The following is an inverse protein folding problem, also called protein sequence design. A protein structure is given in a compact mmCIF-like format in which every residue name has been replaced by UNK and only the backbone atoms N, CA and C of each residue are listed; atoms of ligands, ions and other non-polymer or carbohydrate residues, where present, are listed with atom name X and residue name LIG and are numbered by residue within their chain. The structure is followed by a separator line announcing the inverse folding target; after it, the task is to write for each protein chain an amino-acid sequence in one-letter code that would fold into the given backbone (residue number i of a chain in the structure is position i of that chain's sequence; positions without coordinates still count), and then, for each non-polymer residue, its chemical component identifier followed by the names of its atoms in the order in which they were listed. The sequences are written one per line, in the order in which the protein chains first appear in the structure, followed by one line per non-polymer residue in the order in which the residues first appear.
data_IF_593232059948
#
_entry.id   IF_593232059948
#
_cell.length_a   1.000
_cell.length_b   1.000
_cell.length_c   1.000
_cell.angle_alpha   90.00
_cell.angle_beta   90.00
_cell.angle_gamma   90.00
#
_symmetry.space_group_name_H-M   'P 1'
#
loop_
_entity.id
_entity.type
_entity.pdbx_description
1 polymer ?
#
# COMPACT_ATOMS: atom_id res chain seq x y z
N UNK A 1 4.94 -16.95 -11.00
CA UNK A 1 5.42 -16.43 -9.71
C UNK A 1 5.32 -14.93 -9.91
N UNK A 2 3.83 -14.62 -9.11
CA UNK A 2 3.76 -12.86 -9.47
C UNK A 2 5.17 -11.98 -9.00
N UNK A 3 5.59 -11.28 -10.15
CA UNK A 3 6.58 -10.08 -9.64
C UNK A 3 6.18 -8.80 -9.21
N UNK A 4 7.02 -8.16 -8.57
CA UNK A 4 6.63 -6.88 -7.54
C UNK A 4 5.60 -6.19 -8.81
N UNK A 5 6.49 -5.97 -10.01
CA UNK A 5 6.31 -4.96 -11.24
C UNK A 5 4.87 -5.23 -11.51
N UNK A 6 4.37 -6.76 -11.87
CA UNK A 6 2.65 -7.63 -12.35
C UNK A 6 2.25 -6.50 -11.39
N UNK A 7 2.17 -6.67 -9.80
CA UNK A 7 1.13 -6.35 -9.02
C UNK A 7 1.09 -4.72 -8.92
N UNK A 8 2.35 -4.14 -9.26
CA UNK A 8 2.29 -2.19 -9.51
C UNK A 8 0.66 -2.01 -10.28
N UNK A 9 1.62 -2.82 -11.80
CA UNK A 9 0.31 -2.57 -12.71
C UNK A 9 -0.99 -3.06 -12.62
N UNK A 10 -1.52 -3.91 -11.72
CA UNK A 10 -2.45 -4.59 -11.22
C UNK A 10 -3.08 -3.53 -10.70
N UNK A 11 -2.15 -2.82 -9.69
CA UNK A 11 -2.64 -2.09 -8.98
C UNK A 11 -2.82 -0.52 -9.49
N UNK A 12 -2.42 -0.28 -10.90
CA UNK A 12 -2.44 1.17 -11.06
C UNK A 12 -3.91 0.78 -12.10
N UNK A 13 -4.03 -0.18 -12.90
CA UNK A 13 -5.45 -0.60 -13.63
C UNK A 13 -6.22 -0.46 -12.99
N UNK A 14 -6.40 -0.99 -11.65
CA UNK A 14 -7.57 -1.29 -10.59
C UNK A 14 -7.62 0.34 -10.20
N UNK A 15 -6.86 0.79 -10.05
CA UNK A 15 -7.44 1.96 -9.16
C UNK A 15 -7.69 2.63 -9.97
N UNK A 16 -7.39 2.98 -11.67
CA UNK A 16 -7.41 4.05 -12.77
C UNK A 16 -9.31 3.50 -13.26
N UNK A 17 -9.65 2.33 -12.93
CA UNK A 17 -10.98 2.10 -13.61
C UNK A 17 -12.01 2.55 -12.14
N UNK A 18 -11.58 2.35 -11.40
CA UNK A 18 -12.14 3.24 -9.68
C UNK A 18 -12.35 4.44 -9.90
N UNK A 19 -11.42 5.35 -10.97
CA UNK A 19 -11.57 6.63 -11.03
C UNK A 19 -10.71 7.42 -10.03
N UNK A 20 -9.68 6.33 -9.46
CA UNK A 20 -9.06 7.25 -7.87
C UNK A 20 -7.13 7.66 -8.73
N UNK A 21 -6.84 8.19 -7.71
CA UNK A 21 -5.31 9.70 -7.68
C UNK A 21 -4.22 8.09 -6.97
N UNK A 22 -3.18 8.41 -7.81
CA UNK A 22 -2.03 8.23 -6.73
C UNK A 22 -1.53 9.45 -6.57
N UNK A 23 -1.40 9.42 -5.07
CA UNK A 23 -0.56 10.54 -4.51
C UNK A 23 0.87 10.46 -4.65
N UNK A 24 1.37 9.48 -4.38
CA UNK A 24 2.39 8.44 -3.36
C UNK A 24 2.77 7.07 -4.47
N UNK A 25 4.30 6.71 -4.89
CA UNK A 25 4.38 5.56 -4.63
C UNK A 25 6.18 5.62 -4.60
N UNK A 26 6.69 4.39 -3.83
CA UNK A 26 7.60 3.84 -3.74
C UNK A 26 8.19 2.49 -3.15
N UNK A 27 9.34 2.13 -3.69
CA UNK A 27 9.54 1.19 -3.47
C UNK A 27 9.85 0.76 -1.98
N UNK A 28 10.36 0.11 -1.41
CA UNK A 28 10.42 0.28 0.09
C UNK A 28 10.91 -1.07 0.81
N UNK A 29 11.89 -1.12 1.94
CA UNK A 29 12.43 -2.62 2.42
C UNK A 29 11.98 -2.40 4.13
N UNK A 30 11.09 -3.60 4.33
CA UNK A 30 10.49 -3.60 5.66
C UNK A 30 11.17 -5.07 6.22
N UNK A 31 11.67 -4.61 7.34
CA UNK A 31 12.02 -6.14 7.91
C UNK A 31 13.01 -7.16 6.88
N UNK A 32 13.35 -6.43 6.15
CA UNK A 32 14.53 -7.13 4.94
C UNK A 32 13.92 -8.02 3.88
N UNK A 33 12.95 -7.40 3.70
CA UNK A 33 11.86 -7.55 2.51
C UNK A 33 11.41 -6.66 1.34
N UNK A 34 11.34 -6.95 -0.18
CA UNK A 34 11.58 -5.95 -0.91
C UNK A 34 9.65 -5.40 -0.94
N UNK A 35 8.91 -4.06 -0.76
CA UNK A 35 7.61 -4.37 -0.75
C UNK A 35 7.02 -2.98 -1.88
N UNK A 36 6.00 -2.99 -2.02
CA UNK A 36 5.42 -1.64 -2.84
C UNK A 36 4.86 -0.88 -2.22
N UNK A 37 4.98 0.63 -2.07
CA UNK A 37 3.78 1.15 -0.87
C UNK A 37 3.33 2.23 -2.19
N UNK A 38 2.10 1.98 -1.98
CA UNK A 38 1.28 3.67 -2.57
C UNK A 38 0.73 4.27 -1.66
N UNK A 39 0.60 5.57 -1.61
CA UNK A 39 -0.28 6.41 -0.88
C UNK A 39 -1.75 6.63 -1.84
N UNK A 40 -2.43 6.53 -2.04
CA UNK A 40 -3.91 7.39 -3.13
C UNK A 40 -5.23 7.23 -2.30
N UNK A 41 -5.85 7.94 -3.18
CA UNK A 41 -7.58 8.69 -2.95
C UNK A 41 -7.73 7.68 -3.75
N UNK A 42 -9.06 7.05 -3.39
CA UNK A 42 -9.95 6.25 -4.25
C UNK A 42 -11.02 7.64 -4.60
N UNK A 43 -12.45 7.47 -5.68
CA UNK A 43 -13.82 8.40 -5.55
C UNK A 43 -14.20 9.01 -4.06
N UNK A 44 -13.93 7.81 -2.69
CA UNK A 44 -14.35 7.97 -1.36
C UNK A 44 -13.29 9.17 -0.30
N UNK A 45 -14.14 9.87 0.03
CA UNK A 45 -13.39 10.85 0.72
C UNK A 45 -12.87 10.24 1.90
N UNK A 46 -11.86 9.37 1.27
CA UNK A 46 -10.53 9.21 2.19
C UNK A 46 -9.19 9.01 1.54
N UNK A 47 -7.92 8.70 2.32
CA UNK A 47 -6.55 8.53 2.05
C UNK A 47 -5.94 7.34 2.33
N UNK A 48 -6.15 6.65 1.75
CA UNK A 48 -5.43 5.01 1.73
C UNK A 48 -3.68 5.26 1.82
N UNK A 49 -3.20 4.04 2.48
CA UNK A 49 -1.97 3.46 2.16
C UNK A 49 -2.08 2.12 2.22
N UNK A 50 -1.35 1.51 1.07
CA UNK A 50 -1.39 0.41 1.09
C UNK A 50 0.20 -0.18 0.76
N UNK A 51 0.56 -1.34 1.27
CA UNK A 51 2.00 -1.66 1.62
C UNK A 51 1.66 -3.74 0.46
N UNK A 52 2.34 -3.74 -0.18
CA UNK A 52 2.08 -4.89 -0.96
C UNK A 52 3.51 -5.91 -0.59
N UNK A 53 3.80 -7.34 -0.19
CA UNK A 53 5.10 -7.97 -0.16
C UNK A 53 4.77 -9.15 -0.48
N UNK A 54 5.86 -9.48 -1.65
CA UNK A 54 6.04 -11.16 -2.10
C UNK A 54 7.02 -11.90 -1.08
N UNK A 55 6.38 -12.98 -0.42
CA UNK A 55 7.10 -13.93 0.40
C UNK A 55 6.27 -15.01 0.22
N UNK A 56 7.52 -16.34 0.47
CA UNK A 56 6.95 -17.41 0.10
C UNK A 56 6.20 -18.01 -0.83
N UNK A 57 6.11 -17.07 -2.06
CA UNK A 57 5.25 -17.40 -3.44
C UNK A 57 3.74 -17.04 -2.90
N UNK A 58 3.64 -16.11 -2.21
CA UNK A 58 2.13 -15.27 -1.94
C UNK A 58 2.50 -13.89 -1.59
N UNK A 59 1.21 -13.42 -2.24
CA UNK A 59 0.98 -11.81 -1.91
C UNK A 59 0.58 -11.32 -0.60
N UNK A 60 0.98 -10.79 0.35
CA UNK A 60 0.65 -9.70 1.45
C UNK A 60 0.05 -8.51 1.39
N UNK A 61 -1.02 -8.00 1.20
CA UNK A 61 -1.02 -6.62 1.53
C UNK A 61 -1.51 -6.16 2.85
N UNK A 62 -1.36 -4.97 3.05
CA UNK A 62 -1.47 -4.15 4.29
C UNK A 62 -2.43 -3.13 3.73
N UNK A 63 -3.31 -2.42 4.41
CA UNK A 63 -4.21 -1.40 3.56
C UNK A 63 -4.70 -0.59 4.82
N UNK A 64 -3.88 0.65 5.31
CA UNK A 64 -4.40 1.49 6.23
C UNK A 64 -5.43 2.46 5.62
N UNK A 65 -6.66 2.82 6.26
CA UNK A 65 -7.52 4.03 5.45
C UNK A 65 -7.85 4.73 6.48
N UNK A 66 -8.15 5.65 6.27
CA UNK A 66 -8.74 6.95 7.16
C UNK A 66 -9.41 8.15 6.25
N UNK A 67 -10.36 8.96 6.96
CA UNK A 67 -10.96 9.84 6.28
C UNK A 67 -9.49 11.18 5.91
N UNK A 68 -10.05 11.65 4.73
CA UNK A 68 -8.39 12.34 4.74
C UNK A 68 -7.79 13.58 5.12
N UNK A 69 -9.03 14.27 6.05
CA UNK A 69 -8.82 15.24 7.35
C UNK A 69 -7.92 14.90 8.54
N UNK A 70 -7.86 13.50 8.63
CA UNK A 70 -7.24 12.74 9.91
C UNK A 70 -6.07 12.04 9.41
N UNK A 71 -5.52 11.97 8.13
CA UNK A 71 -4.66 10.80 7.45
C UNK A 71 -3.45 11.23 8.06
N UNK A 72 -2.86 12.54 8.34
CA UNK A 72 -1.81 13.27 8.79
C UNK A 72 -1.38 12.89 10.04
N UNK A 73 -2.32 13.00 11.54
CA UNK A 73 -2.79 12.08 12.68
C UNK A 73 -2.57 10.78 12.57
N UNK A 74 -2.80 10.33 11.58
CA UNK A 74 -2.60 8.88 11.64
C UNK A 74 -1.63 8.34 10.71
N UNK A 75 -0.53 8.86 10.70
CA UNK A 75 0.83 8.77 9.73
C UNK A 75 1.50 7.47 10.64
N UNK A 76 2.02 8.18 11.44
CA UNK A 76 2.89 7.19 12.65
C UNK A 76 2.05 5.87 13.08
N UNK A 77 1.45 6.22 13.17
CA UNK A 77 0.60 4.49 13.24
C UNK A 77 0.24 3.63 12.15
N UNK A 78 0.22 4.17 11.05
CA UNK A 78 -0.14 3.25 9.79
C UNK A 78 2.09 3.08 9.66
N UNK A 79 2.30 3.63 9.95
CA UNK A 79 4.18 3.69 10.15
C UNK A 79 4.55 2.03 10.74
N UNK A 80 4.36 2.24 12.53
CA UNK A 80 3.96 1.36 13.45
C UNK A 80 3.57 0.22 12.62
N UNK A 81 2.15 -0.27 12.10
CA UNK A 81 1.36 -1.09 12.01
C UNK A 81 2.29 -1.74 10.71
N UNK A 82 2.25 -1.71 9.38
CA UNK A 82 3.24 -1.68 8.42
C UNK A 82 4.91 -2.06 9.12
N UNK A 83 5.38 -1.42 9.99
CA UNK A 83 6.94 -2.12 10.11
C UNK A 83 6.55 -3.29 11.38
N UNK A 84 5.75 -3.12 12.16
CA UNK A 84 5.29 -4.55 13.18
C UNK A 84 5.16 -5.63 12.33
N UNK A 85 4.62 -5.80 10.90
CA UNK A 85 4.31 -6.41 10.41
C UNK A 85 5.30 -7.72 10.12
N UNK A 86 5.06 -9.28 10.39
CA UNK A 86 6.05 -9.98 10.56
C UNK A 86 5.37 -11.68 9.25
N UNK A 87 5.70 -11.63 8.80
CA UNK A 87 5.40 -13.04 7.91
C UNK A 87 6.07 -14.59 8.34
N UNK A 88 6.01 -15.41 8.71
CA UNK A 88 6.41 -16.19 9.57
C UNK A 88 6.49 -17.27 8.19
#
# INVERSE_FOLDING_TARGET
MTSLEEVKEEFKEGLKGLGGTILEEREIVVNGREGYEVIYKPIAPVKMRQVIFIANGKTYMLVCSTAEPLYDEYEEIFDHIINSFVIK
#
